data_IF_894428969909
#
_entry.id   IF_894428969909
#
_cell.length_a   1.000
_cell.length_b   1.000
_cell.length_c   1.000
_cell.angle_alpha   90.00
_cell.angle_beta   90.00
_cell.angle_gamma   90.00
#
_symmetry.space_group_name_H-M   'P 1'
#
loop_
_entity.id
_entity.type
_entity.pdbx_description
1 polymer ?
#
# COMPACT_ATOMS: atom_id res chain seq x y z
N UNK A 1 -27.45 3.47 2.49
CA UNK A 1 -25.98 2.84 1.68
C UNK A 1 -25.71 3.39 0.63
N UNK A 2 -25.50 4.71 -0.07
CA UNK A 2 -25.11 5.41 -1.43
C UNK A 2 -24.28 4.34 -2.25
N UNK A 3 -24.65 3.83 -2.94
CA UNK A 3 -23.68 3.27 -4.52
C UNK A 3 -23.15 4.35 -4.63
N UNK A 4 -21.71 4.16 -3.96
CA UNK A 4 -20.82 4.97 -4.84
C UNK A 4 -20.85 4.99 -6.72
N UNK A 5 -21.23 5.63 -7.45
CA UNK A 5 -21.66 5.01 -8.60
C UNK A 5 -20.20 4.89 -9.34
N UNK A 6 -19.80 3.99 -9.88
CA UNK A 6 -18.21 3.96 -10.72
C UNK A 6 -18.27 5.11 -11.62
N UNK A 7 -17.39 6.11 -11.36
CA UNK A 7 -16.98 7.00 -12.25
C UNK A 7 -16.66 6.18 -13.55
N UNK A 8 -15.70 7.10 -14.70
CA UNK A 8 -15.71 6.48 -15.77
C UNK A 8 -14.15 5.28 -15.92
N UNK A 9 -15.26 3.89 -16.22
CA UNK A 9 -13.87 2.75 -16.04
C UNK A 9 -12.56 2.67 -16.91
N UNK A 10 -13.17 3.51 -17.85
CA UNK A 10 -11.50 3.57 -18.54
C UNK A 10 -10.59 4.68 -17.59
N UNK A 11 -10.71 5.06 -16.39
CA UNK A 11 -9.83 6.23 -15.91
C UNK A 11 -9.37 5.27 -14.94
N UNK A 12 -9.39 3.93 -14.82
CA UNK A 12 -8.96 3.31 -13.98
C UNK A 12 -7.89 3.01 -13.76
N UNK A 13 -7.00 3.16 -15.07
CA UNK A 13 -5.84 2.77 -15.99
C UNK A 13 -5.99 1.01 -16.23
N UNK A 14 -6.78 0.57 -16.30
CA UNK A 14 -6.94 -0.73 -16.95
C UNK A 14 -7.06 -1.15 -18.25
N UNK A 15 -6.02 -1.72 -18.94
CA UNK A 15 -5.94 -1.78 -20.26
C UNK A 15 -7.14 -2.93 -20.37
N UNK A 16 -8.84 -2.05 -20.99
CA UNK A 16 -9.38 -3.22 -21.92
C UNK A 16 -9.49 -3.72 -22.70
N UNK A 17 -8.78 -2.98 -23.38
CA UNK A 17 -8.37 -3.54 -24.55
C UNK A 17 -7.72 -4.36 -24.39
N UNK A 18 -6.81 -4.91 -23.90
CA UNK A 18 -5.91 -5.82 -23.54
C UNK A 18 -6.64 -7.14 -23.21
N UNK A 19 -7.27 -6.96 -22.57
CA UNK A 19 -7.81 -7.75 -21.52
C UNK A 19 -9.19 -8.57 -22.91
N UNK A 20 -9.63 -7.55 -23.62
CA UNK A 20 -10.28 -8.40 -24.87
C UNK A 20 -9.83 -8.88 -25.88
N UNK A 21 -7.92 -9.11 -25.63
CA UNK A 21 -7.38 -9.83 -26.79
C UNK A 21 -6.82 -11.34 -26.55
N UNK A 22 -7.61 -11.63 -27.39
CA UNK A 22 -7.91 -13.50 -27.78
C UNK A 22 -6.01 -13.89 -27.62
N UNK A 23 -5.55 -13.36 -28.46
CA UNK A 23 -4.19 -13.83 -28.50
C UNK A 23 -2.92 -13.89 -27.14
N UNK A 24 -3.67 -12.85 -26.39
CA UNK A 24 -2.97 -12.53 -25.05
C UNK A 24 -3.50 -13.36 -23.85
N UNK A 25 -4.80 -13.13 -24.08
CA UNK A 25 -5.58 -13.98 -23.08
C UNK A 25 -5.08 -15.77 -23.44
N UNK A 26 -5.11 -15.79 -24.63
CA UNK A 26 -4.62 -17.64 -25.04
C UNK A 26 -3.35 -17.49 -23.97
N UNK A 27 -2.41 -16.91 -24.01
CA UNK A 27 -0.98 -16.93 -23.66
C UNK A 27 -0.86 -17.03 -22.63
N UNK A 28 -1.91 -15.86 -21.68
CA UNK A 28 -2.01 -16.01 -19.68
C UNK A 28 -2.40 -17.14 -19.81
N UNK A 29 -3.55 -17.80 -20.28
CA UNK A 29 -4.28 -19.29 -19.60
C UNK A 29 -2.93 -20.52 -20.15
N UNK A 30 -2.48 -20.15 -21.25
CA UNK A 30 -1.37 -21.43 -21.57
C UNK A 30 -0.42 -21.54 -20.55
N UNK A 31 0.07 -20.54 -20.04
CA UNK A 31 1.13 -19.90 -18.53
C UNK A 31 0.81 -20.10 -17.54
N UNK A 32 -0.81 -20.03 -16.93
CA UNK A 32 -0.92 -19.68 -16.06
C UNK A 32 -2.71 -20.65 -15.98
N UNK A 33 -2.25 -21.80 -15.92
CA UNK A 33 -3.27 -22.61 -16.24
C UNK A 33 -4.24 -22.98 -14.72
N UNK A 34 -3.60 -22.40 -13.66
CA UNK A 34 -4.70 -22.62 -12.51
C UNK A 34 -5.09 -21.75 -12.02
N UNK A 35 -5.14 -20.44 -13.25
CA UNK A 35 -6.45 -19.62 -12.86
C UNK A 35 -7.59 -19.90 -12.98
N UNK A 36 -8.00 -20.96 -14.05
CA UNK A 36 -9.25 -21.67 -14.49
C UNK A 36 -9.84 -22.66 -13.65
N UNK A 37 -9.72 -22.92 -12.50
CA UNK A 37 -9.98 -24.28 -11.77
C UNK A 37 -10.79 -23.84 -10.34
N UNK A 38 -11.58 -22.54 -10.24
CA UNK A 38 -12.55 -21.75 -9.14
C UNK A 38 -13.62 -21.39 -9.27
N UNK A 39 -14.60 -22.28 -9.64
CA UNK A 39 -15.78 -22.16 -10.06
C UNK A 39 -16.73 -21.87 -9.19
N UNK A 40 -16.28 -21.84 -7.51
CA UNK A 40 -16.90 -20.99 -6.62
C UNK A 40 -16.68 -20.20 -4.99
N UNK A 41 -15.38 -19.77 -5.29
CA UNK A 41 -14.83 -18.59 -4.43
C UNK A 41 -14.54 -17.49 -5.48
N UNK A 42 -15.55 -16.40 -5.06
CA UNK A 42 -14.96 -15.12 -5.63
C UNK A 42 -13.29 -14.40 -5.35
N UNK A 43 -13.21 -15.34 -4.00
CA UNK A 43 -11.78 -14.46 -4.34
C UNK A 43 -10.34 -15.19 -3.85
N UNK A 44 -10.79 -16.92 -3.57
CA UNK A 44 -9.78 -17.65 -3.52
C UNK A 44 -9.64 -18.71 -5.23
N UNK A 45 -8.48 -18.49 -5.34
CA UNK A 45 -8.21 -19.79 -6.50
C UNK A 45 -7.13 -20.57 -5.84
N UNK A 46 -7.73 -22.24 -6.01
CA UNK A 46 -7.19 -23.27 -5.56
C UNK A 46 -5.53 -23.23 -5.84
N UNK A 47 -4.94 -21.79 -7.08
CA UNK A 47 -3.84 -21.41 -7.13
C UNK A 47 -2.98 -20.46 -5.86
N UNK A 48 -4.48 -20.09 -5.09
CA UNK A 48 -3.58 -19.11 -3.77
C UNK A 48 -2.88 -20.02 -3.09
N UNK A 49 -1.39 -19.78 -3.19
CA UNK A 49 0.03 -20.13 -2.70
C UNK A 49 -0.68 -20.28 -0.95
N UNK A 50 -0.48 -21.59 -0.39
CA UNK A 50 -0.46 -21.33 1.26
C UNK A 50 0.03 -20.35 1.97
N UNK A 51 1.39 -19.89 1.29
CA UNK A 51 1.63 -18.53 1.86
C UNK A 51 1.83 -17.20 0.84
N UNK A 52 1.69 -16.10 0.85
CA UNK A 52 2.12 -15.20 -0.51
C UNK A 52 3.64 -15.00 0.15
N UNK A 53 4.05 -14.14 -0.98
CA UNK A 53 5.52 -14.10 -1.08
C UNK A 53 5.35 -12.78 -0.32
N UNK A 54 6.56 -13.67 0.69
CA UNK A 54 6.94 -12.73 2.34
C UNK A 54 8.14 -12.01 1.79
N UNK A 55 7.87 -10.83 1.78
CA UNK A 55 9.13 -9.74 1.37
C UNK A 55 9.54 -8.44 2.64
N UNK A 56 10.22 -9.71 3.60
CA UNK A 56 10.86 -9.31 4.76
C UNK A 56 11.55 -7.33 4.33
N UNK A 57 10.94 -6.73 4.47
CA UNK A 57 11.39 -5.33 5.26
C UNK A 57 12.00 -5.23 6.48
N UNK A 58 13.28 -5.39 6.48
CA UNK A 58 14.32 -5.02 7.24
C UNK A 58 14.04 -3.02 7.45
N UNK A 59 13.28 -2.51 9.01
CA UNK A 59 13.09 -1.17 8.74
C UNK A 59 14.58 -0.54 8.76
N UNK A 60 14.68 0.17 8.10
CA UNK A 60 16.39 0.78 7.86
C UNK A 60 16.47 1.47 9.08
N UNK A 61 18.05 1.05 9.75
CA UNK A 61 18.68 1.57 10.93
C UNK A 61 18.09 3.28 10.84
N UNK A 62 18.07 3.54 12.36
CA UNK A 62 17.99 4.82 12.62
C UNK A 62 18.79 5.60 12.16
N UNK A 63 18.56 7.12 11.62
CA UNK A 63 20.23 7.93 11.10
C UNK A 63 20.23 8.38 12.26
N UNK A 64 19.93 8.47 13.06
CA UNK A 64 20.28 9.40 14.62
C UNK A 64 20.62 8.70 15.46
N UNK A 65 21.83 8.47 15.93
CA UNK A 65 21.97 8.30 17.48
C UNK A 65 21.29 8.58 18.71
N UNK A 66 21.76 7.77 19.27
CA UNK A 66 20.54 7.96 20.71
C UNK A 66 20.70 9.89 21.28
N UNK A 67 21.80 10.02 21.55
CA UNK A 67 21.82 11.88 21.53
C UNK A 67 21.20 12.80 20.65
N UNK A 68 21.78 12.19 19.48
CA UNK A 68 20.93 12.94 18.30
C UNK A 68 19.29 12.91 18.39
N UNK A 69 18.87 11.81 18.66
CA UNK A 69 17.16 11.74 18.97
C UNK A 69 16.45 12.47 20.61
N UNK A 70 17.22 12.45 21.57
CA UNK A 70 17.01 13.28 22.58
C UNK A 70 16.75 14.35 22.35
N UNK A 71 17.45 15.38 21.65
CA UNK A 71 18.19 16.93 21.15
C UNK A 71 16.85 16.71 19.85
N UNK A 72 16.55 15.96 19.00
CA UNK A 72 15.01 16.43 18.37
C UNK A 72 13.50 16.23 18.81
N UNK A 73 13.40 15.29 20.36
CA UNK A 73 12.65 15.07 20.98
C UNK A 73 12.32 15.96 21.57
N UNK A 74 13.65 17.09 22.12
CA UNK A 74 13.35 18.03 23.15
C UNK A 74 12.94 19.34 22.39
N UNK A 75 13.57 19.17 20.90
CA UNK A 75 13.25 20.31 20.51
C UNK A 75 11.90 20.33 19.28
N UNK A 76 11.49 19.52 19.28
CA UNK A 76 10.13 19.13 18.91
C UNK A 76 9.07 19.42 19.79
N UNK A 77 9.21 18.47 21.53
CA UNK A 77 8.08 19.01 22.80
C UNK A 77 8.29 20.32 22.82
N UNK A 78 9.18 21.42 22.08
CA UNK A 78 8.85 22.68 22.70
C UNK A 78 8.10 23.44 21.75
N UNK A 79 8.04 22.86 20.95
CA UNK A 79 7.10 23.42 19.70
C UNK A 79 5.26 22.77 19.52
N UNK A 80 5.37 21.40 19.43
CA UNK A 80 4.24 20.95 19.37
C UNK A 80 4.10 19.79 20.26
N UNK A 81 2.35 19.19 20.53
CA UNK A 81 2.05 18.24 21.37
C UNK A 81 2.12 17.03 20.60
N UNK A 82 3.36 16.04 21.05
CA UNK A 82 3.80 14.70 20.49
C UNK A 82 2.78 13.76 20.99
N UNK A 83 2.03 14.12 22.34
CA UNK A 83 0.94 13.18 22.56
C UNK A 83 -0.81 13.13 22.09
N UNK A 84 -0.74 14.26 20.94
CA UNK A 84 -2.39 14.80 20.67
C UNK A 84 -2.46 13.52 19.70
N UNK A 85 -3.30 13.10 19.86
CA UNK A 85 -4.37 12.23 18.48
C UNK A 85 -5.00 12.48 17.58
N UNK A 86 -5.19 14.24 17.32
CA UNK A 86 -5.39 14.72 16.38
C UNK A 86 -4.25 14.64 15.21
N UNK A 87 -4.89 13.98 13.86
CA UNK A 87 -4.07 14.13 12.84
C UNK A 87 -3.43 15.40 12.24
N UNK A 88 -4.34 16.99 12.69
CA UNK A 88 -3.41 17.81 12.41
C UNK A 88 -2.61 18.29 13.08
N UNK A 89 -2.53 17.75 14.66
CA UNK A 89 -1.00 18.32 15.02
C UNK A 89 0.04 17.32 14.76
N UNK A 90 -0.94 16.05 14.57
CA UNK A 90 0.39 14.99 14.24
C UNK A 90 1.15 15.34 13.04
N UNK A 91 0.59 15.72 12.11
CA UNK A 91 1.06 16.41 10.52
C UNK A 91 2.15 17.40 11.06
N UNK A 92 2.25 18.03 11.87
CA UNK A 92 2.94 19.77 12.11
C UNK A 92 3.74 18.83 12.96
N UNK A 93 3.94 18.12 13.56
CA UNK A 93 5.01 17.52 14.14
C UNK A 93 6.07 17.19 13.03
N UNK A 94 5.36 16.50 12.03
CA UNK A 94 6.71 16.28 11.03
C UNK A 94 7.09 17.42 9.83
N UNK A 95 6.23 18.38 9.85
CA UNK A 95 6.78 19.95 9.49
C UNK A 95 7.56 20.47 9.98
N UNK A 96 7.49 20.36 11.08
CA UNK A 96 8.73 21.18 12.26
C UNK A 96 9.73 20.29 12.36
N UNK A 97 9.62 18.81 12.34
CA UNK A 97 11.05 17.63 12.73
C UNK A 97 11.82 18.45 10.88
N UNK A 98 10.98 18.27 9.94
CA UNK A 98 11.68 18.79 8.57
C UNK A 98 12.55 20.18 8.66
N UNK A 99 12.51 20.83 9.52
CA UNK A 99 12.67 22.21 9.19
C UNK A 99 14.01 22.16 10.74
N UNK A 100 14.41 21.17 10.99
CA UNK A 100 15.46 20.94 11.83
C UNK A 100 16.77 20.65 10.92
#
# INVERSE_FOLDING_TARGET
PEEEGIENINEYGVDWEVAQDPELVAHLLENNPHECTNANDPFASASTPANLSEVLCDPPNCPFTPAQLQLLDQHLSASVDLFSRNMTVRRLVWIRALEI
#
